data_IF_450521411718
#
_entry.id   IF_450521411718
#
_cell.length_a   1.000
_cell.length_b   1.000
_cell.length_c   1.000
_cell.angle_alpha   90.00
_cell.angle_beta   90.00
_cell.angle_gamma   90.00
#
_symmetry.space_group_name_H-M   'P 1'
#
loop_
_entity.id
_entity.type
_entity.pdbx_description
1 polymer ?
#
# COMPACT_ATOMS: atom_id res chain seq x y z
N UNK A 1 4.23 -0.03 -2.83
CA UNK A 1 4.71 1.10 -1.89
C UNK A 1 6.01 0.80 -1.00
N UNK A 2 7.10 1.53 -0.95
CA UNK A 2 8.17 1.76 -0.61
C UNK A 2 8.61 2.34 1.00
N UNK A 3 9.21 1.84 1.90
CA UNK A 3 9.43 2.19 3.13
C UNK A 3 10.52 2.34 3.30
N UNK A 4 11.47 3.11 3.93
CA UNK A 4 12.98 2.88 4.43
C UNK A 4 13.22 2.08 5.67
N UNK A 5 14.45 1.42 5.40
CA UNK A 5 14.82 -0.34 6.08
C UNK A 5 14.26 0.34 7.90
N UNK A 6 14.63 1.20 8.09
CA UNK A 6 14.55 1.88 9.44
C UNK A 6 13.13 1.47 10.16
N UNK A 7 12.30 1.48 9.11
CA UNK A 7 10.51 1.21 9.53
C UNK A 7 10.49 0.00 9.06
N UNK A 8 11.38 -1.21 8.57
CA UNK A 8 10.48 -2.59 8.36
C UNK A 8 10.10 -2.95 9.66
N UNK A 9 11.04 -3.17 10.68
CA UNK A 9 10.89 -3.88 11.69
C UNK A 9 9.75 -2.80 12.82
N UNK A 10 9.45 -1.68 12.34
CA UNK A 10 8.28 -0.89 13.08
C UNK A 10 7.11 -1.20 12.99
N UNK A 11 7.50 -1.73 11.38
CA UNK A 11 5.84 -2.23 10.60
C UNK A 11 5.35 -3.22 11.11
N UNK A 12 6.73 -4.27 11.09
CA UNK A 12 6.22 -5.86 11.24
C UNK A 12 5.78 -6.07 12.70
N UNK A 13 6.03 -5.82 13.87
CA UNK A 13 5.70 -5.77 14.86
C UNK A 13 4.62 -4.98 15.05
N UNK A 14 3.92 -3.93 14.02
CA UNK A 14 2.88 -3.34 14.74
C UNK A 14 3.05 -1.93 15.54
N UNK A 15 4.25 -1.46 15.76
CA UNK A 15 4.36 -0.14 15.97
C UNK A 15 4.49 0.99 15.33
N UNK A 16 4.42 0.60 13.61
CA UNK A 16 4.18 1.93 12.55
C UNK A 16 3.20 1.42 12.11
N UNK A 17 1.64 1.89 12.31
CA UNK A 17 0.67 1.67 11.24
C UNK A 17 0.01 2.52 10.37
N UNK A 18 0.78 3.89 10.50
CA UNK A 18 0.36 5.08 9.66
C UNK A 18 1.69 5.36 8.42
N UNK A 19 1.40 5.78 7.69
CA UNK A 19 2.38 6.74 6.52
C UNK A 19 1.82 7.59 6.06
N UNK A 20 2.97 8.74 6.44
CA UNK A 20 2.42 10.17 5.57
C UNK A 20 3.25 10.07 3.89
N UNK A 21 2.89 10.44 2.99
CA UNK A 21 3.25 10.48 1.79
C UNK A 21 2.97 11.82 1.04
N UNK A 22 3.99 12.10 -0.18
CA UNK A 22 3.86 13.57 -0.62
C UNK A 22 3.02 13.51 -2.01
N UNK A 23 2.35 12.12 -2.22
CA UNK A 23 1.53 12.05 -3.74
C UNK A 23 0.45 10.88 -3.20
N UNK A 24 -0.80 10.84 -4.22
CA UNK A 24 -1.87 10.19 -3.99
C UNK A 24 -0.91 8.80 -4.53
N UNK A 25 -1.01 7.96 -3.86
CA UNK A 25 -0.02 6.57 -4.46
C UNK A 25 -0.95 5.27 -3.27
N UNK A 26 -1.50 4.46 -3.71
CA UNK A 26 -2.21 3.50 -3.20
C UNK A 26 -3.40 4.20 -1.87
N UNK A 27 -4.39 3.37 -2.07
CA UNK A 27 -5.97 3.68 -1.86
C UNK A 27 -6.39 2.81 -0.94
N UNK A 28 -7.11 3.14 0.14
CA UNK A 28 -8.09 2.15 0.91
C UNK A 28 -8.49 0.59 -0.01
N UNK A 29 -8.05 -0.41 0.62
CA UNK A 29 -8.02 -1.59 0.42
C UNK A 29 -6.58 -1.96 -0.14
N UNK A 30 -6.14 -1.47 -0.62
CA UNK A 30 -4.56 -1.98 -1.52
C UNK A 30 -3.54 -2.75 -0.39
N UNK A 31 -2.82 -3.68 -0.70
CA UNK A 31 -2.07 -4.28 0.34
C UNK A 31 -0.72 -3.95 -1.13
N UNK A 32 0.41 -3.90 0.34
CA UNK A 32 1.67 -3.95 0.17
C UNK A 32 2.44 -4.58 1.32
N UNK A 33 3.53 -5.20 0.29
CA UNK A 33 4.85 -6.07 1.48
C UNK A 33 5.71 -5.06 2.13
N UNK A 34 6.32 -6.10 3.21
CA UNK A 34 7.22 -5.37 3.95
C UNK A 34 7.94 -6.57 3.88
N UNK A 35 9.06 -7.15 3.75
CA UNK A 35 10.05 -8.33 4.31
C UNK A 35 9.64 -9.83 4.09
N UNK A 36 8.28 -9.87 2.83
CA UNK A 36 7.70 -10.94 3.14
C UNK A 36 6.18 -11.15 3.86
N UNK A 37 5.57 -10.33 4.49
CA UNK A 37 4.74 -9.83 5.01
C UNK A 37 3.51 -8.87 4.54
N UNK A 38 1.94 -9.04 4.42
CA UNK A 38 1.32 -8.43 3.93
C UNK A 38 0.65 -7.51 4.61
N UNK A 39 0.21 -6.00 4.27
CA UNK A 39 -0.48 -5.27 4.60
C UNK A 39 -1.68 -4.49 4.00
N UNK A 40 -2.55 -4.25 4.46
CA UNK A 40 -3.25 -3.96 3.97
C UNK A 40 -4.05 -1.91 4.37
N UNK A 41 -4.34 -1.51 3.57
CA UNK A 41 -4.39 0.10 4.04
C UNK A 41 -6.07 0.17 4.21
N UNK A 42 -6.53 0.56 5.42
CA UNK A 42 -7.55 -0.09 5.92
C UNK A 42 -8.18 1.39 6.27
N UNK A 43 -7.31 2.89 6.29
CA UNK A 43 -7.97 4.12 6.18
C UNK A 43 -6.88 5.27 5.46
N UNK A 44 -7.86 6.46 4.96
CA UNK A 44 -6.97 7.24 3.87
C UNK A 44 -7.47 8.67 4.71
N UNK A 45 -6.58 9.68 4.98
CA UNK A 45 -6.75 10.91 4.67
C UNK A 45 -6.25 12.22 4.51
N UNK A 46 -6.71 13.09 3.44
CA UNK A 46 -5.89 14.27 3.19
C UNK A 46 -5.22 15.55 4.24
N UNK A 47 -4.41 15.84 4.55
CA UNK A 47 -3.94 16.71 5.65
C UNK A 47 -3.27 17.92 4.74
N UNK A 48 -3.92 19.22 5.08
CA UNK A 48 -3.31 20.46 4.49
C UNK A 48 -2.82 21.31 5.48
N UNK A 49 -2.83 20.74 6.44
CA UNK A 49 -2.10 21.14 7.55
C UNK A 49 -0.58 20.87 8.61
N UNK A 50 0.42 21.02 8.43
CA UNK A 50 1.77 20.65 9.10
C UNK A 50 1.49 19.68 10.35
N UNK A 51 0.74 20.87 11.37
CA UNK A 51 0.15 20.51 12.65
C UNK A 51 -0.60 18.99 12.59
N UNK A 52 -1.47 19.08 11.81
CA UNK A 52 -2.39 18.01 11.90
C UNK A 52 -1.78 16.35 11.19
N UNK A 53 -0.36 16.54 10.85
CA UNK A 53 0.12 14.89 11.13
C UNK A 53 1.15 15.20 11.64
N UNK A 54 1.72 15.84 12.49
CA UNK A 54 2.61 16.00 13.60
C UNK A 54 2.24 15.04 15.23
N UNK A 55 0.82 14.65 15.10
CA UNK A 55 0.52 13.82 16.54
C UNK A 55 0.47 12.30 15.80
N UNK A 56 0.95 12.20 14.98
CA UNK A 56 0.51 10.62 13.80
C UNK A 56 2.43 10.34 14.03
N UNK A 57 3.33 10.90 14.74
CA UNK A 57 5.01 11.04 14.97
C UNK A 57 5.00 9.50 15.64
N UNK A 58 4.37 9.34 16.65
CA UNK A 58 4.35 7.76 17.13
C UNK A 58 4.00 6.24 16.37
N UNK A 59 3.16 6.71 15.65
CA UNK A 59 2.43 5.61 14.18
C UNK A 59 2.94 5.60 12.93
N UNK A 60 3.72 7.02 12.95
CA UNK A 60 4.64 6.62 12.04
C UNK A 60 5.74 6.37 12.28
N UNK A 61 6.46 5.74 13.32
CA UNK A 61 7.55 5.09 13.70
C UNK A 61 8.95 5.91 13.87
N UNK A 62 8.54 7.69 14.71
CA UNK A 62 9.58 8.34 15.03
C UNK A 62 9.35 8.00 16.37
N UNK A 63 10.74 8.79 16.59
CA UNK A 63 10.97 8.95 18.33
C UNK A 63 10.22 10.21 18.72
N UNK A 64 10.30 11.18 18.14
CA UNK A 64 9.79 12.27 18.22
C UNK A 64 8.75 13.34 17.17
N UNK A 65 7.69 14.05 17.82
CA UNK A 65 7.41 14.89 16.42
C UNK A 65 8.47 15.73 15.85
N UNK A 66 9.43 16.10 16.43
CA UNK A 66 10.55 17.02 16.01
C UNK A 66 11.62 16.30 14.50
N UNK A 67 11.37 15.04 14.91
CA UNK A 67 12.03 14.12 14.17
C UNK A 67 11.42 13.94 13.17
N UNK A 68 10.41 13.72 13.33
CA UNK A 68 9.01 13.71 11.99
C UNK A 68 9.49 14.97 11.17
N UNK A 69 9.22 16.28 11.87
CA UNK A 69 9.56 17.49 10.62
C UNK A 69 10.91 18.05 9.98
N UNK A 70 11.98 17.37 11.15
CA UNK A 70 13.19 17.17 10.53
C UNK A 70 13.58 16.19 9.11
N UNK A 71 12.90 15.18 9.09
CA UNK A 71 12.31 14.15 7.87
C UNK A 71 11.58 14.60 7.22
N UNK A 72 11.05 15.22 7.37
CA UNK A 72 9.90 16.00 6.16
C UNK A 72 10.54 16.95 5.67
N UNK A 73 11.46 17.63 6.06
CA UNK A 73 12.45 18.72 5.63
C UNK A 73 13.54 18.23 4.69
N UNK A 74 14.06 17.22 4.99
CA UNK A 74 15.07 16.60 4.32
C UNK A 74 14.45 15.86 3.08
N UNK A 75 13.09 15.39 3.24
CA UNK A 75 13.11 14.36 1.97
C UNK A 75 12.09 15.09 1.47
N UNK A 76 12.11 16.85 1.28
CA UNK A 76 11.03 17.97 0.73
C UNK A 76 9.61 17.47 0.78
N UNK A 77 8.44 17.17 1.94
CA UNK A 77 7.84 16.98 1.91
C UNK A 77 6.90 18.26 1.65
N UNK A 78 5.87 17.99 1.01
CA UNK A 78 4.74 19.84 0.45
C UNK A 78 3.56 19.13 1.08
N UNK A 79 2.56 20.01 1.17
CA UNK A 79 1.14 20.20 1.13
C UNK A 79 0.32 19.47 -0.35
N UNK A 80 -0.62 18.87 -0.16
CA UNK A 80 -1.04 18.28 0.70
C UNK A 80 -0.58 17.05 1.52
N UNK A 81 -0.61 16.62 2.56
CA UNK A 81 -0.01 14.98 3.12
C UNK A 81 -1.05 14.53 3.19
N UNK A 82 -0.44 13.06 2.53
CA UNK A 82 -1.63 12.08 2.09
C UNK A 82 -1.50 10.56 3.16
N UNK A 83 -1.72 10.77 4.46
CA UNK A 83 -1.77 9.67 5.89
C UNK A 83 -2.70 8.70 5.38
N UNK A 84 -2.03 7.47 5.74
CA UNK A 84 -2.49 6.25 5.21
C UNK A 84 -2.98 5.32 6.53
N UNK A 85 -3.44 4.83 7.41
CA UNK A 85 -3.38 3.64 8.08
C UNK A 85 -3.57 2.36 7.57
N UNK A 86 -2.81 1.34 8.20
CA UNK A 86 -2.57 0.14 7.71
C UNK A 86 -2.46 -1.07 8.82
N UNK A 87 -3.04 -2.28 8.05
CA UNK A 87 -2.98 -2.97 9.57
C UNK A 87 -2.44 -4.33 8.73
N UNK A 88 -1.55 -5.22 9.55
CA UNK A 88 -1.47 -6.33 8.74
C UNK A 88 -2.68 -7.22 8.46
N UNK A 89 -2.21 -8.00 7.23
CA UNK A 89 -3.12 -8.69 6.64
C UNK A 89 -2.74 -10.46 6.60
N UNK A 90 -3.60 -10.72 7.62
CA UNK A 90 -3.10 -12.33 8.05
C UNK A 90 -3.80 -13.32 7.30
N UNK A 91 -5.22 -12.75 6.86
CA UNK A 91 -6.41 -13.67 6.16
C UNK A 91 -5.28 -14.22 4.64
N UNK A 92 -5.85 -15.52 4.48
CA UNK A 92 -5.03 -16.12 3.45
C UNK A 92 -5.51 -14.76 1.89
N UNK A 93 -4.26 -14.43 0.92
CA UNK A 93 -4.69 -13.95 -0.30
C UNK A 93 -5.28 -14.89 -0.68
N UNK A 94 -6.16 -15.25 -0.37
CA UNK A 94 -7.37 -15.91 -1.59
C UNK A 94 -7.51 -15.18 -3.04
N UNK A 95 -7.40 -16.52 -3.89
CA UNK A 95 -7.38 -16.28 -5.30
C UNK A 95 -8.78 -16.96 -5.19
N UNK A 96 -10.14 -16.25 -5.99
CA UNK A 96 -11.28 -16.23 -6.06
C UNK A 96 -12.17 -16.22 -4.87
N UNK A 97 -13.04 -15.19 -5.56
CA UNK A 97 -14.61 -15.17 -4.29
C UNK A 97 -15.41 -15.55 -5.74
N UNK A 98 -16.65 -16.18 -5.32
CA UNK A 98 -17.09 -17.21 -6.29
C UNK A 98 -17.68 -15.72 -7.39
N UNK A 99 -17.81 -14.37 -7.00
CA UNK A 99 -18.77 -13.44 -7.71
C UNK A 99 -18.09 -12.92 -8.97
N UNK A 100 -16.65 -12.23 -8.17
CA UNK A 100 -15.53 -12.07 -8.96
C UNK A 100 -14.54 -12.13 -9.23
N UNK A 101 -13.50 -13.09 -10.08
CA UNK A 101 -11.96 -13.29 -10.27
C UNK A 101 -11.14 -12.17 -10.00
N UNK A 102 -10.80 -11.25 -9.09
CA UNK A 102 -9.69 -10.00 -8.91
C UNK A 102 -8.62 -11.17 -8.58
N UNK A 103 -7.40 -10.90 -9.46
CA UNK A 103 -6.49 -12.18 -9.32
C UNK A 103 -5.23 -11.17 -9.47
N UNK A 104 -4.66 -10.93 -8.06
CA UNK A 104 -3.26 -10.07 -7.65
C UNK A 104 -1.80 -11.22 -7.92
N UNK A 105 -1.55 -11.14 -8.83
CA UNK A 105 -0.52 -11.70 -9.04
C UNK A 105 1.03 -11.23 -9.23
N UNK A 106 2.25 -11.38 -8.42
CA UNK A 106 3.54 -10.56 -8.75
C UNK A 106 3.73 -10.94 -10.37
N UNK A 107 4.43 -10.26 -10.31
CA UNK A 107 5.01 -9.99 -12.05
C UNK A 107 5.53 -11.34 -12.30
N UNK A 108 6.90 -11.82 -11.43
CA UNK A 108 7.89 -12.72 -11.44
C UNK A 108 7.10 -14.06 -11.43
N UNK A 109 5.74 -14.17 -10.94
CA UNK A 109 5.32 -15.38 -11.08
C UNK A 109 4.52 -15.46 -11.82
N UNK A 110 4.25 -15.31 -13.02
CA UNK A 110 3.67 -15.21 -14.50
C UNK A 110 4.49 -14.85 -15.70
N UNK A 111 5.42 -14.12 -15.63
CA UNK A 111 6.52 -13.46 -16.95
C UNK A 111 6.81 -14.38 -18.33
N UNK A 112 6.16 -15.98 -18.08
CA UNK A 112 6.33 -17.11 -18.66
C UNK A 112 5.02 -17.72 -18.68
N UNK A 113 3.92 -17.13 -18.50
CA UNK A 113 2.67 -17.86 -18.92
C UNK A 113 2.30 -17.67 -20.18
N UNK A 114 1.67 -18.06 -20.88
CA UNK A 114 0.84 -17.78 -22.09
C UNK A 114 -0.45 -17.27 -21.48
N UNK A 115 -1.12 -15.91 -21.56
CA UNK A 115 -2.12 -15.82 -21.23
C UNK A 115 -3.46 -15.66 -22.07
N UNK A 116 -4.26 -16.55 -22.17
CA UNK A 116 -5.04 -16.86 -23.44
C UNK A 116 -5.62 -15.52 -23.77
N UNK A 117 -5.89 -14.71 -24.19
CA UNK A 117 -6.58 -13.30 -24.47
C UNK A 117 -8.04 -13.55 -24.05
N UNK A 118 -8.40 -14.61 -24.15
CA UNK A 118 -10.11 -14.60 -24.60
C UNK A 118 -10.89 -14.96 -22.84
N UNK A 119 -10.03 -14.61 -21.72
CA UNK A 119 -10.30 -14.48 -20.34
C UNK A 119 -10.19 -13.80 -19.45
N UNK A 120 -9.74 -12.68 -20.29
CA UNK A 120 -9.45 -11.50 -19.50
C UNK A 120 -9.72 -9.94 -19.72
N UNK A 121 -10.29 -9.52 -19.66
CA UNK A 121 -11.27 -7.94 -19.88
C UNK A 121 -9.79 -6.87 -19.88
N UNK A 122 -9.35 -7.08 -18.76
CA UNK A 122 -8.09 -5.79 -18.59
C UNK A 122 -7.06 -6.48 -17.36
N UNK A 123 -5.99 -5.89 -18.21
CA UNK A 123 -4.50 -6.31 -17.37
C UNK A 123 -3.91 -4.75 -17.29
N UNK A 124 -4.14 -4.49 -16.02
CA UNK A 124 -3.50 -3.38 -14.95
C UNK A 124 -2.04 -3.41 -14.61
N UNK A 125 -1.36 -3.18 -15.21
CA UNK A 125 0.35 -3.13 -14.78
C UNK A 125 0.34 -2.07 -13.57
N UNK A 126 0.58 -2.06 -12.58
CA UNK A 126 1.23 -1.34 -11.16
C UNK A 126 2.38 -1.60 -11.21
N UNK A 127 2.70 -0.15 -11.37
CA UNK A 127 4.35 0.15 -10.98
C UNK A 127 4.96 0.43 -9.38
N UNK A 128 6.21 0.16 -9.78
CA UNK A 128 6.90 -0.89 -10.42
C UNK A 128 6.94 -2.36 -9.77
N UNK A 129 6.29 -3.04 -10.50
CA UNK A 129 6.60 -4.67 -10.30
C UNK A 129 5.00 -5.84 -10.43
N UNK A 130 4.25 -5.17 -10.11
CA UNK A 130 2.95 -6.08 -10.16
C UNK A 130 1.83 -6.16 -11.24
N UNK A 131 1.34 -6.73 -11.51
CA UNK A 131 0.14 -7.05 -12.39
C UNK A 131 -1.25 -6.84 -11.52
N UNK A 132 -2.32 -6.16 -11.79
CA UNK A 132 -3.26 -6.90 -11.06
C UNK A 132 -4.30 -7.58 -11.81
N UNK A 133 -4.66 -8.74 -12.18
CA UNK A 133 -5.77 -8.79 -13.34
C UNK A 133 -7.54 -9.19 -12.83
N UNK A 134 -7.81 -8.42 -13.78
CA UNK A 134 -9.05 -8.24 -13.46
C UNK A 134 -10.04 -8.84 -14.60
N UNK A 135 -10.59 -9.72 -14.13
CA UNK A 135 -11.60 -10.43 -14.75
C UNK A 135 -13.40 -10.00 -13.59
N UNK A 136 -13.76 -9.05 -15.30
CA UNK A 136 -15.30 -9.40 -15.04
C UNK A 136 -16.19 -10.19 -15.69
N UNK A 137 -16.74 -11.22 -14.54
CA UNK A 137 -17.34 -12.40 -15.05
C UNK A 137 -19.18 -11.06 -15.30
N UNK A 138 -19.59 -10.97 -16.15
CA UNK A 138 -21.02 -10.54 -16.55
C UNK A 138 -21.44 -11.93 -16.83
N UNK A 139 -22.37 -12.01 -16.07
CA UNK A 139 -24.04 -12.99 -16.47
C UNK A 139 -24.88 -13.71 -15.45
N UNK A 140 -25.82 -13.19 -14.56
CA UNK A 140 -27.09 -13.54 -14.12
C UNK A 140 -28.02 -12.78 -14.38
#
# INVERSE_FOLDING_TARGET
MEFDSRFHSLILFGEKVTTIRRKVRARMGDLFQVNGAFFRITDFSIRDRLLSVLPLWRSEGFASAWDTLEWMKVHYYHLPFFVRTFKRFDDEIFLCSEECRICYRPYDSIKSWFLPSREFEELYRLDPGNLLEVHEWVDS
#
